data_IF_351068743877
#
_entry.id   IF_351068743877
#
_cell.length_a   1.000
_cell.length_b   1.000
_cell.length_c   1.000
_cell.angle_alpha   90.00
_cell.angle_beta   90.00
_cell.angle_gamma   90.00
#
_symmetry.space_group_name_H-M   'P 1'
#
loop_
_entity.id
_entity.type
_entity.pdbx_description
1 polymer ?
#
# COMPACT_ATOMS: atom_id res chain seq x y z
N UNK A 1 -29.66 -14.33 -12.41
CA UNK A 1 -28.57 -13.29 -12.90
C UNK A 1 -29.33 -12.02 -12.87
N UNK A 2 -29.36 -11.30 -11.64
CA UNK A 2 -29.96 -9.82 -11.73
C UNK A 2 -29.92 -8.95 -12.49
N UNK A 3 -30.86 -8.30 -13.30
CA UNK A 3 -30.99 -7.02 -13.95
C UNK A 3 -30.16 -5.72 -13.49
N UNK A 4 -29.07 -5.59 -13.25
CA UNK A 4 -28.52 -4.30 -13.15
C UNK A 4 -27.90 -3.06 -13.81
N UNK A 5 -29.09 -2.85 -14.59
CA UNK A 5 -29.31 -2.11 -15.49
C UNK A 5 -29.06 -0.14 -14.46
N UNK A 6 -27.84 0.23 -14.76
CA UNK A 6 -28.18 1.89 -13.99
C UNK A 6 -29.24 2.45 -14.23
N UNK A 7 -29.83 3.10 -13.78
CA UNK A 7 -31.01 3.62 -13.62
C UNK A 7 -30.86 5.16 -13.83
N UNK A 8 -30.35 5.91 -15.04
CA UNK A 8 -30.59 6.67 -15.39
C UNK A 8 -31.79 8.08 -14.57
N UNK A 9 -31.59 8.09 -13.06
CA UNK A 9 -32.52 9.19 -12.48
C UNK A 9 -32.07 10.35 -13.11
N UNK A 10 -33.52 10.91 -13.48
CA UNK A 10 -34.08 12.32 -13.56
C UNK A 10 -33.62 13.14 -12.44
N UNK A 11 -32.89 14.37 -12.64
CA UNK A 11 -32.88 15.04 -10.76
C UNK A 11 -33.97 16.01 -11.21
N UNK A 12 -34.76 16.26 -10.07
CA UNK A 12 -35.42 17.21 -9.98
C UNK A 12 -34.61 18.46 -8.68
N UNK A 13 -34.58 19.66 -9.43
CA UNK A 13 -34.01 20.90 -8.32
C UNK A 13 -34.54 20.99 -7.69
N UNK A 14 -34.82 21.14 -6.25
CA UNK A 14 -35.17 22.13 -5.20
C UNK A 14 -34.09 23.06 -4.82
N UNK A 15 -34.27 24.19 -4.89
CA UNK A 15 -33.88 25.75 -4.33
C UNK A 15 -33.98 25.97 -3.12
N UNK A 16 -33.23 26.39 -2.08
CA UNK A 16 -33.83 26.74 -0.93
C UNK A 16 -32.40 26.98 -0.12
N UNK A 17 -32.33 28.17 -0.30
CA UNK A 17 -32.53 29.55 0.98
C UNK A 17 -31.44 29.24 2.20
N UNK A 18 -29.92 30.21 2.11
CA UNK A 18 -29.66 30.72 3.33
C UNK A 18 -29.99 30.60 4.84
N UNK A 19 -28.92 30.78 5.33
CA UNK A 19 -28.85 30.96 7.24
C UNK A 19 -27.43 31.48 7.39
N UNK A 20 -27.14 32.67 7.56
CA UNK A 20 -25.89 33.08 8.52
C UNK A 20 -26.09 33.36 9.80
N UNK A 21 -25.18 32.73 10.59
CA UNK A 21 -24.86 33.81 11.87
C UNK A 21 -23.26 33.08 11.92
N UNK A 22 -22.11 33.47 12.58
CA UNK A 22 -21.55 34.25 12.89
C UNK A 22 -21.12 34.44 14.38
N UNK A 23 -19.77 34.79 14.81
CA UNK A 23 -19.21 35.10 15.67
C UNK A 23 -18.03 33.85 16.24
N UNK A 24 -17.03 34.52 16.37
CA UNK A 24 -16.04 35.43 17.33
C UNK A 24 -15.03 34.37 18.39
N UNK A 25 -14.04 34.36 18.66
CA UNK A 25 -12.84 34.75 18.59
C UNK A 25 -12.35 34.76 19.91
N UNK A 26 -10.72 35.05 19.95
CA UNK A 26 -9.75 35.17 20.92
C UNK A 26 -8.91 34.07 20.48
N UNK A 27 -7.52 34.19 20.89
CA UNK A 27 -6.44 35.51 21.36
C UNK A 27 -5.57 35.18 22.42
N UNK A 28 -4.11 35.10 22.27
CA UNK A 28 -3.92 34.63 23.69
C UNK A 28 -2.00 33.85 23.29
N UNK A 29 -1.05 33.98 22.70
CA UNK A 29 -0.12 34.81 23.77
C UNK A 29 1.14 34.37 24.28
N UNK A 30 2.29 34.34 24.06
CA UNK A 30 3.53 34.15 24.84
C UNK A 30 4.06 33.16 25.32
N UNK A 31 4.89 32.73 25.09
CA UNK A 31 6.52 33.88 25.18
C UNK A 31 7.49 32.93 25.88
N UNK A 32 8.68 32.86 25.39
CA UNK A 32 9.83 32.75 26.41
C UNK A 32 10.53 32.00 26.98
N UNK A 33 11.46 31.93 26.09
CA UNK A 33 13.36 32.13 27.27
C UNK A 33 13.93 30.29 27.47
N UNK A 34 15.04 30.42 26.72
CA UNK A 34 16.07 30.48 26.98
C UNK A 34 16.55 30.11 28.42
N UNK A 35 17.80 29.23 28.03
CA UNK A 35 19.27 28.98 29.26
C UNK A 35 20.59 27.97 28.25
N UNK A 36 21.30 28.58 28.16
CA UNK A 36 22.51 28.30 28.00
C UNK A 36 22.98 27.21 29.43
N UNK A 37 24.04 26.39 29.26
CA UNK A 37 25.20 25.53 30.23
C UNK A 37 25.70 24.31 29.68
N UNK A 38 26.47 24.04 28.96
CA UNK A 38 28.22 24.32 29.23
C UNK A 38 28.58 22.98 30.17
N UNK A 39 29.94 22.37 29.98
CA UNK A 39 31.01 22.42 30.60
C UNK A 39 31.14 20.86 31.39
N UNK A 40 32.61 20.21 30.87
CA UNK A 40 33.10 19.32 31.64
C UNK A 40 33.25 17.59 30.86
N UNK A 41 33.76 17.71 30.48
CA UNK A 41 35.81 17.23 30.36
C UNK A 41 36.19 15.85 31.34
N UNK A 42 36.47 15.01 30.93
CA UNK A 42 37.62 14.27 31.70
C UNK A 42 37.45 13.02 32.17
N UNK A 43 38.53 11.81 31.71
CA UNK A 43 39.26 10.73 32.31
C UNK A 43 38.65 9.61 31.51
N UNK A 44 39.86 9.31 31.14
CA UNK A 44 41.33 8.64 30.63
C UNK A 44 41.08 7.60 31.89
N UNK A 45 41.87 5.96 31.16
CA UNK A 45 43.01 5.51 31.64
C UNK A 45 42.29 4.19 32.26
N UNK A 46 42.81 2.91 31.52
CA UNK A 46 43.11 1.48 31.95
C UNK A 46 43.08 0.20 31.44
N UNK A 47 43.57 -0.12 30.46
CA UNK A 47 45.07 -1.05 30.48
C UNK A 47 44.96 -2.24 30.99
N UNK A 48 44.68 -3.78 30.06
CA UNK A 48 45.33 -4.36 30.61
C UNK A 48 44.64 -5.87 31.24
N UNK A 49 44.56 -7.05 30.10
CA UNK A 49 44.59 -8.55 30.72
C UNK A 49 44.51 -9.56 29.46
N UNK A 50 45.28 -9.90 28.90
CA UNK A 50 45.70 -11.00 28.47
C UNK A 50 45.18 -12.57 28.91
N UNK A 51 45.46 -13.60 27.77
CA UNK A 51 45.39 -15.06 28.05
C UNK A 51 44.52 -15.96 28.21
N UNK A 52 44.42 -16.80 27.77
CA UNK A 52 43.74 -18.06 27.61
C UNK A 52 43.33 -18.87 26.18
N UNK A 53 44.13 -19.75 26.02
CA UNK A 53 43.71 -20.99 24.93
C UNK A 53 43.06 -21.27 25.42
N UNK A 54 42.04 -22.27 24.30
CA UNK A 54 41.94 -23.58 24.22
C UNK A 54 40.76 -24.06 24.34
N UNK A 55 40.06 -24.69 23.40
CA UNK A 55 38.66 -26.10 23.69
C UNK A 55 37.86 -25.88 22.35
N UNK A 56 38.51 -26.43 21.44
CA UNK A 56 37.89 -28.07 20.89
C UNK A 56 36.05 -27.70 20.34
N UNK A 57 35.95 -27.67 19.53
CA UNK A 57 34.90 -28.58 18.59
C UNK A 57 33.62 -29.17 19.43
N UNK A 58 32.21 -28.29 19.20
CA UNK A 58 31.10 -28.48 19.12
C UNK A 58 30.00 -28.00 18.15
N UNK A 59 29.85 -28.48 17.16
CA UNK A 59 28.61 -27.57 16.46
C UNK A 59 27.79 -27.23 17.10
N UNK A 60 27.54 -25.90 17.70
CA UNK A 60 26.24 -25.28 18.12
C UNK A 60 25.44 -24.62 17.26
N UNK A 61 24.44 -24.60 17.12
CA UNK A 61 23.79 -23.75 16.31
C UNK A 61 23.98 -22.30 16.55
N UNK A 62 24.30 -21.79 16.03
CA UNK A 62 24.23 -19.87 16.57
C UNK A 62 23.29 -19.80 17.10
N UNK A 63 22.94 -19.92 18.22
CA UNK A 63 21.95 -19.13 19.11
C UNK A 63 22.19 -17.94 19.05
N UNK A 64 22.60 -17.00 18.30
CA UNK A 64 23.13 -15.27 18.62
C UNK A 64 21.45 -14.95 19.47
N UNK A 65 21.39 -14.58 20.42
CA UNK A 65 20.53 -13.67 20.98
C UNK A 65 20.54 -12.15 20.54
N UNK A 66 20.92 -12.11 19.48
CA UNK A 66 21.12 -10.43 19.02
C UNK A 66 19.78 -10.47 18.23
N UNK A 67 18.92 -9.35 17.84
CA UNK A 67 17.79 -9.61 17.01
C UNK A 67 17.61 -9.31 15.94
N UNK A 68 17.06 -9.89 14.72
CA UNK A 68 16.90 -9.69 13.63
C UNK A 68 16.54 -8.47 12.94
N UNK A 69 17.87 -7.79 12.34
CA UNK A 69 17.15 -6.40 11.88
C UNK A 69 16.79 -6.52 10.30
N UNK A 70 15.46 -6.02 10.45
CA UNK A 70 14.68 -5.65 9.33
C UNK A 70 14.55 -3.90 8.96
N UNK A 71 14.73 -3.88 7.66
CA UNK A 71 14.49 -2.58 6.84
C UNK A 71 13.11 -2.03 7.12
N UNK A 72 13.17 -0.71 6.81
CA UNK A 72 11.78 -0.02 6.31
C UNK A 72 12.42 1.26 5.72
N UNK A 73 11.55 1.39 4.53
CA UNK A 73 12.20 1.73 3.20
C UNK A 73 11.21 2.76 2.46
N UNK A 74 10.32 3.68 3.05
CA UNK A 74 9.07 3.94 2.70
C UNK A 74 8.77 5.48 2.59
N UNK A 75 8.13 6.11 1.96
CA UNK A 75 8.01 7.73 2.40
C UNK A 75 7.21 8.03 3.78
N UNK A 76 8.13 8.62 4.63
CA UNK A 76 7.28 9.05 5.96
C UNK A 76 7.26 10.78 5.58
N UNK A 77 7.85 11.19 4.66
CA UNK A 77 7.10 12.50 4.82
C UNK A 77 7.25 13.02 2.99
N UNK A 78 6.70 14.12 3.28
CA UNK A 78 6.47 14.83 1.05
C UNK A 78 5.28 14.37 0.75
N UNK A 79 5.46 14.18 -0.35
CA UNK A 79 3.62 14.55 -0.86
C UNK A 79 3.04 12.64 -0.70
N UNK A 80 3.68 11.75 -0.01
CA UNK A 80 3.24 10.55 -0.04
C UNK A 80 3.55 10.10 1.56
N UNK A 81 3.71 11.42 2.50
CA UNK A 81 4.36 10.92 3.51
C UNK A 81 2.84 10.30 4.52
N UNK A 82 1.86 9.79 3.76
CA UNK A 82 1.02 9.33 4.45
C UNK A 82 0.84 7.63 4.50
N UNK A 83 1.78 7.35 3.64
CA UNK A 83 1.80 5.81 3.34
C UNK A 83 3.03 5.21 4.43
N UNK A 84 3.79 5.94 4.59
CA UNK A 84 5.09 4.83 5.36
C UNK A 84 4.43 4.99 7.00
N UNK A 85 3.50 5.76 7.26
CA UNK A 85 2.80 5.70 8.69
C UNK A 85 2.21 4.88 8.70
N UNK A 86 1.09 4.72 7.73
CA UNK A 86 -0.11 3.54 7.55
C UNK A 86 0.34 2.26 7.91
N UNK A 87 1.36 1.81 6.70
CA UNK A 87 2.27 0.62 6.76
C UNK A 87 2.81 0.34 7.88
N UNK A 88 3.59 1.16 8.26
CA UNK A 88 3.83 0.65 9.73
C UNK A 88 3.56 0.17 10.65
N UNK A 89 2.14 1.27 11.18
CA UNK A 89 1.22 0.50 11.55
C UNK A 89 0.73 -1.24 11.81
N UNK A 90 0.50 -0.96 10.76
CA UNK A 90 0.54 -2.29 9.92
C UNK A 90 1.46 -3.21 10.66
N UNK A 91 2.38 -3.44 10.25
CA UNK A 91 3.84 -4.19 10.45
C UNK A 91 4.09 -4.26 12.25
N UNK A 92 3.21 -3.49 12.66
CA UNK A 92 3.77 -2.86 14.17
C UNK A 92 2.55 -3.93 14.81
N UNK A 93 1.29 -4.51 14.28
CA UNK A 93 0.64 -5.56 14.56
C UNK A 93 1.09 -7.08 14.52
N UNK A 94 1.65 -7.11 13.06
CA UNK A 94 2.44 -8.38 12.58
C UNK A 94 3.70 -8.17 13.56
N UNK A 95 4.25 -7.50 14.03
CA UNK A 95 5.37 -7.26 15.07
C UNK A 95 4.64 -8.19 16.56
N UNK A 96 3.73 -7.75 16.91
CA UNK A 96 3.45 -7.74 17.90
C UNK A 96 2.68 -9.59 18.18
N UNK A 97 2.42 -9.98 17.25
CA UNK A 97 1.90 -11.38 16.90
C UNK A 97 3.64 -12.39 16.89
N UNK A 98 4.47 -11.93 16.39
CA UNK A 98 6.06 -12.36 16.02
C UNK A 98 6.41 -12.31 17.54
N UNK A 99 6.17 -11.27 18.20
CA UNK A 99 6.73 -11.16 19.75
C UNK A 99 6.36 -12.30 20.84
N UNK A 100 4.85 -12.11 20.77
CA UNK A 100 3.92 -12.70 21.52
C UNK A 100 4.06 -14.53 21.03
N UNK A 101 4.68 -14.84 20.26
CA UNK A 101 4.59 -15.98 19.44
C UNK A 101 6.50 -16.51 20.08
N UNK A 102 6.57 -15.50 20.67
CA UNK A 102 8.65 -15.70 21.21
C UNK A 102 9.36 -15.49 20.11
N UNK A 103 8.76 -14.47 19.22
CA UNK A 103 10.11 -14.37 17.97
C UNK A 103 10.07 -15.52 16.98
N UNK A 104 10.96 -14.83 15.81
CA UNK A 104 11.63 -15.61 14.50
C UNK A 104 12.92 -16.62 15.09
N UNK A 105 12.67 -17.79 15.10
CA UNK A 105 13.76 -18.57 15.35
C UNK A 105 14.31 -18.00 17.02
N UNK A 106 13.15 -17.57 17.86
CA UNK A 106 13.35 -17.23 19.47
C UNK A 106 14.14 -16.05 19.16
N UNK A 107 14.19 -14.86 18.58
CA UNK A 107 15.20 -13.94 18.34
C UNK A 107 13.61 -12.95 18.18
N UNK A 108 13.85 -11.82 18.93
CA UNK A 108 12.92 -10.59 18.42
C UNK A 108 13.68 -10.21 17.11
N UNK A 109 12.66 -9.26 16.81
CA UNK A 109 12.92 -8.22 15.12
C UNK A 109 13.32 -6.74 15.72
N UNK A 110 14.14 -5.95 15.29
CA UNK A 110 14.57 -4.50 15.66
C UNK A 110 14.21 -3.96 13.66
N UNK A 111 13.28 -3.00 14.05
CA UNK A 111 13.33 -1.89 12.92
C UNK A 111 14.34 -1.03 12.50
N UNK A 112 14.84 -0.76 11.11
CA UNK A 112 15.94 0.00 10.77
C UNK A 112 14.68 0.89 9.68
N UNK A 113 14.27 2.36 10.32
CA UNK A 113 13.24 2.89 9.27
C UNK A 113 14.06 3.86 8.11
N UNK A 114 13.99 4.40 7.12
CA UNK A 114 14.53 5.31 6.45
C UNK A 114 13.25 5.92 5.57
N UNK A 115 13.48 7.38 5.37
CA UNK A 115 12.29 8.09 4.95
C UNK A 115 12.88 8.45 3.32
N UNK A 116 12.09 7.90 1.98
CA UNK A 116 12.25 7.95 0.76
C UNK A 116 12.17 9.50 0.90
N UNK A 117 11.65 10.18 1.07
CA UNK A 117 10.97 11.63 0.96
C UNK A 117 10.10 11.95 -0.52
N UNK A 118 9.51 10.49 -0.83
CA UNK A 118 9.28 10.39 -2.52
C UNK A 118 10.38 11.23 -3.48
N UNK A 119 11.45 10.65 -3.22
CA UNK A 119 12.36 11.20 -3.85
C UNK A 119 13.65 10.30 -4.40
N UNK A 120 14.01 9.85 -5.34
CA UNK A 120 15.18 8.93 -5.97
C UNK A 120 16.38 9.14 -5.39
N UNK A 121 16.60 9.93 -4.81
CA UNK A 121 18.14 10.46 -4.27
C UNK A 121 17.81 9.57 -2.49
N UNK A 122 17.23 10.50 -2.12
CA UNK A 122 16.43 10.04 -0.39
C UNK A 122 16.32 8.90 -0.57
N UNK A 123 15.39 8.03 -1.84
CA UNK A 123 15.33 6.25 -1.77
C UNK A 123 16.87 5.09 -1.88
N UNK A 124 17.61 5.81 -2.44
CA UNK A 124 18.98 5.38 -2.78
C UNK A 124 19.63 5.69 -1.55
N UNK A 125 19.44 6.57 -1.15
CA UNK A 125 20.56 7.47 0.22
C UNK A 125 19.88 6.32 1.48
N UNK A 126 18.68 6.06 1.55
CA UNK A 126 18.30 5.44 2.81
C UNK A 126 18.19 3.63 2.24
N UNK A 127 18.48 2.88 0.95
CA UNK A 127 18.81 1.91 1.03
C UNK A 127 20.19 1.74 1.11
N UNK A 128 21.43 2.54 1.08
CA UNK A 128 22.30 2.03 0.95
C UNK A 128 22.54 2.09 2.91
N UNK A 129 21.93 2.57 3.56
CA UNK A 129 22.12 2.94 4.93
C UNK A 129 21.34 1.62 5.33
N UNK A 130 20.49 0.96 4.74
CA UNK A 130 20.06 -0.22 5.47
C UNK A 130 20.87 -1.49 4.88
N UNK A 131 21.52 -1.41 3.86
CA UNK A 131 22.15 -2.55 3.26
C UNK A 131 23.59 -2.10 4.34
N UNK A 132 24.32 -0.99 4.69
CA UNK A 132 25.40 -0.76 5.43
C UNK A 132 24.71 -1.42 6.49
N UNK A 133 23.69 -0.88 7.26
CA UNK A 133 23.30 -1.74 8.59
C UNK A 133 23.43 -3.27 8.56
N UNK A 134 23.17 -4.02 7.52
CA UNK A 134 22.99 -5.71 7.38
C UNK A 134 21.63 -5.93 7.51
N UNK A 135 20.78 -5.16 7.05
CA UNK A 135 19.43 -5.71 7.12
C UNK A 135 19.45 -7.01 6.87
N UNK A 136 18.50 -8.10 7.18
CA UNK A 136 18.52 -9.02 6.16
C UNK A 136 17.60 -9.26 5.35
N UNK A 137 16.69 -8.51 5.30
CA UNK A 137 14.98 -8.39 4.49
C UNK A 137 14.53 -6.31 4.94
N UNK A 138 13.79 -5.97 3.55
CA UNK A 138 13.39 -4.76 3.55
C UNK A 138 11.92 -4.93 3.14
N UNK A 139 10.77 -3.46 4.11
CA UNK A 139 9.82 -3.31 3.51
C UNK A 139 9.90 -1.76 2.54
N UNK A 140 9.77 -2.14 1.68
CA UNK A 140 10.08 -1.73 0.58
C UNK A 140 9.27 -0.14 0.13
N UNK A 141 9.72 0.07 -0.95
CA UNK A 141 9.37 2.10 -1.37
C UNK A 141 7.71 2.11 -2.30
N UNK A 142 7.84 3.21 -2.26
CA UNK A 142 6.26 3.01 -3.77
C UNK A 142 6.66 3.26 -4.81
N UNK A 143 5.34 3.27 -5.91
CA UNK A 143 5.88 3.57 -7.18
C UNK A 143 7.18 4.27 -8.02
N UNK A 144 6.48 5.45 -7.04
CA UNK A 144 7.15 7.23 -7.48
C UNK A 144 9.29 6.47 -7.24
N UNK A 145 9.49 6.06 -6.87
CA UNK A 145 10.48 5.68 -6.45
C UNK A 145 11.86 4.12 -6.41
N UNK A 146 10.82 3.40 -6.37
CA UNK A 146 11.21 1.74 -6.90
C UNK A 146 11.95 1.80 -8.05
N UNK A 147 11.58 1.96 -9.28
CA UNK A 147 12.36 1.99 -10.27
C UNK A 147 14.23 2.37 -10.11
N UNK A 148 14.16 2.78 -9.39
CA UNK A 148 15.69 3.62 -9.15
C UNK A 148 16.56 2.55 -8.51
N UNK A 149 16.00 1.93 -7.58
CA UNK A 149 16.40 0.80 -6.61
C UNK A 149 16.18 -0.98 -7.21
N UNK A 150 15.49 -0.76 -8.73
CA UNK A 150 15.93 -2.63 -8.98
C UNK A 150 17.64 -2.96 -9.12
N UNK A 151 18.25 -2.42 -9.64
CA UNK A 151 19.73 -2.44 -9.58
C UNK A 151 20.89 -2.49 -8.40
N UNK A 152 20.34 -1.54 -7.61
CA UNK A 152 21.06 -1.38 -5.95
C UNK A 152 20.13 -3.02 -5.14
N UNK A 153 19.06 -2.78 -5.40
CA UNK A 153 18.52 -4.21 -5.00
C UNK A 153 19.13 -6.11 -4.99
N UNK A 154 19.42 -5.72 -6.62
CA UNK A 154 20.11 -7.04 -7.24
C UNK A 154 21.57 -7.27 -6.62
N UNK A 155 22.31 -5.93 -6.12
CA UNK A 155 23.69 -5.45 -6.40
C UNK A 155 23.45 -5.93 -5.22
N UNK A 156 22.79 -5.89 -4.07
CA UNK A 156 23.36 -6.02 -2.67
C UNK A 156 22.59 -7.53 -2.13
N UNK A 157 21.27 -7.96 -3.39
CA UNK A 157 20.90 -9.16 -2.50
C UNK A 157 20.39 -8.51 -1.37
N UNK A 158 19.59 -7.66 -1.08
CA UNK A 158 18.44 -7.67 -0.10
C UNK A 158 17.34 -7.93 -0.68
N UNK A 159 16.45 -8.88 -0.10
CA UNK A 159 15.44 -8.84 -0.44
C UNK A 159 14.06 -8.22 -0.15
N UNK A 160 13.87 -7.50 -0.86
CA UNK A 160 12.47 -6.00 -0.60
C UNK A 160 11.14 -6.58 -1.29
N UNK A 161 9.99 -6.34 -0.19
CA UNK A 161 8.62 -6.37 -0.07
C UNK A 161 7.97 -4.88 0.06
N UNK A 162 7.87 -4.51 -1.48
CA UNK A 162 7.05 -2.94 -1.54
C UNK A 162 6.02 -3.41 -1.10
N UNK A 163 5.71 -2.56 -0.14
CA UNK A 163 3.71 -2.49 0.40
C UNK A 163 3.22 -1.49 -0.10
N UNK A 164 3.11 -0.36 -1.54
CA UNK A 164 2.71 0.09 -1.92
C UNK A 164 3.16 0.45 -3.58
N UNK A 165 3.67 -0.14 -4.02
CA UNK A 165 4.10 -0.17 -5.70
C UNK A 165 3.73 -0.85 -6.73
N UNK A 166 2.25 -0.36 -6.98
CA UNK A 166 1.40 -0.92 -8.24
C UNK A 166 1.98 -1.35 -9.18
N UNK A 167 3.07 -0.26 -9.79
CA UNK A 167 3.88 0.10 -11.00
C UNK A 167 3.89 -1.08 -11.56
N UNK A 168 3.32 -1.47 -12.78
CA UNK A 168 4.02 -2.35 -14.13
C UNK A 168 4.96 -2.29 -14.45
N UNK A 169 5.92 -1.42 -13.86
CA UNK A 169 7.52 -1.98 -14.20
C UNK A 169 8.01 -2.68 -13.57
N UNK A 170 7.36 -3.31 -12.39
CA UNK A 170 7.44 -4.96 -11.40
C UNK A 170 7.09 -6.16 -11.88
N UNK A 171 6.09 -5.79 -13.16
CA UNK A 171 5.24 -7.00 -13.42
C UNK A 171 6.54 -7.80 -14.81
N UNK A 172 7.75 -7.36 -15.11
CA UNK A 172 8.75 -7.82 -15.56
C UNK A 172 9.92 -7.91 -15.09
N UNK A 173 10.32 -7.59 -13.76
CA UNK A 173 11.56 -7.35 -13.19
C UNK A 173 10.70 -7.62 -11.22
N UNK A 174 10.93 -8.96 -10.71
CA UNK A 174 10.65 -9.39 -9.74
C UNK A 174 10.80 -10.48 -9.69
N UNK A 175 10.41 -11.19 -7.98
CA UNK A 175 11.08 -11.96 -7.43
C UNK A 175 12.25 -12.41 -7.11
N UNK A 176 12.94 -13.97 -6.84
CA UNK A 176 13.83 -14.18 -6.47
C UNK A 176 15.49 -14.04 -6.78
N UNK A 177 15.01 -13.76 -8.62
CA UNK A 177 16.00 -13.80 -9.24
C UNK A 177 16.06 -12.06 -9.28
N UNK A 178 15.43 -11.26 -9.19
CA UNK A 178 15.70 -9.75 -8.67
C UNK A 178 15.65 -9.31 -7.46
N UNK A 179 15.53 -9.93 -6.33
CA UNK A 179 15.21 -9.92 -4.48
C UNK A 179 13.58 -9.03 -4.55
N UNK A 180 13.38 -8.84 -5.30
CA UNK A 180 11.86 -7.59 -5.52
C UNK A 180 10.37 -8.86 -5.12
N UNK A 181 9.72 -7.76 -4.56
CA UNK A 181 8.22 -8.58 -4.19
C UNK A 181 7.34 -7.47 -3.78
N UNK A 182 5.80 -7.11 -4.10
CA UNK A 182 5.19 -6.49 -3.37
C UNK A 182 4.32 -7.62 -2.95
N UNK A 183 3.56 -6.61 -1.93
CA UNK A 183 2.33 -6.89 -1.23
C UNK A 183 0.75 -6.64 -1.73
N UNK A 184 0.85 -5.53 -2.33
CA UNK A 184 -0.21 -5.02 -3.52
C UNK A 184 -0.35 -5.57 -4.85
N UNK A 185 -1.31 -5.95 -5.05
CA UNK A 185 -1.66 -6.10 -6.63
C UNK A 185 -1.27 -5.16 -7.63
N UNK A 186 -0.70 -5.85 -8.98
CA UNK A 186 -0.24 -5.06 -10.26
C UNK A 186 -1.00 -3.92 -10.26
N UNK A 187 -0.80 -2.40 -10.67
CA UNK A 187 -1.51 -1.15 -11.94
C UNK A 187 -2.51 -2.41 -12.87
N UNK A 188 -1.71 -3.33 -13.54
CA UNK A 188 -2.18 -3.87 -14.47
C UNK A 188 -3.33 -4.57 -14.57
N UNK A 189 -3.59 -5.31 -13.16
CA UNK A 189 -4.55 -6.24 -12.69
C UNK A 189 -5.70 -5.49 -12.06
N UNK A 190 -5.55 -3.96 -11.51
CA UNK A 190 -6.61 -3.41 -10.98
C UNK A 190 -6.81 -2.30 -11.96
N UNK A 191 -6.17 -2.29 -12.91
CA UNK A 191 -6.90 -1.44 -14.24
C UNK A 191 -7.47 -2.41 -15.33
N UNK A 192 -8.01 -3.90 -15.05
CA UNK A 192 -8.35 -4.72 -15.79
C UNK A 192 -9.14 -4.51 -15.49
N UNK A 193 -9.48 -4.98 -14.17
CA UNK A 193 -10.62 -5.03 -13.22
C UNK A 193 -11.89 -3.78 -13.08
N UNK A 194 -11.19 -2.54 -13.76
CA UNK A 194 -11.70 -1.14 -13.85
C UNK A 194 -12.54 -1.48 -15.17
N UNK A 195 -11.26 -1.50 -16.37
CA UNK A 195 -11.56 -1.49 -17.62
C UNK A 195 -13.30 -2.60 -17.54
N UNK A 196 -12.60 -3.41 -17.47
CA UNK A 196 -13.73 -5.04 -17.60
C UNK A 196 -15.20 -4.47 -17.12
N UNK A 197 -15.30 -3.78 -16.09
CA UNK A 197 -16.89 -3.20 -15.41
C UNK A 197 -17.09 -2.17 -16.28
N UNK A 198 -16.18 -1.47 -16.73
CA UNK A 198 -16.45 -0.45 -17.35
C UNK A 198 -17.31 -1.27 -19.05
N UNK A 199 -16.89 -1.92 -19.45
CA UNK A 199 -16.80 -2.56 -20.46
C UNK A 199 -18.41 -3.17 -20.53
N UNK A 200 -18.61 -4.11 -19.13
CA UNK A 200 -19.62 -4.89 -18.75
C UNK A 200 -20.94 -3.61 -18.78
N UNK A 201 -20.53 -2.67 -18.53
CA UNK A 201 -21.61 -1.59 -18.24
C UNK A 201 -22.06 -1.05 -20.03
N UNK A 202 -21.89 -1.43 -20.95
CA UNK A 202 -21.32 -0.67 -21.96
C UNK A 202 -20.87 0.94 -22.69
N UNK A 203 -19.91 0.86 -21.43
CA UNK A 203 -19.08 2.27 -21.48
C UNK A 203 -18.35 1.88 -22.93
N UNK A 204 -18.10 2.77 -23.74
CA UNK A 204 -17.14 2.69 -24.56
C UNK A 204 -16.29 3.60 -24.88
N UNK A 205 -16.14 5.18 -24.49
CA UNK A 205 -15.31 6.33 -24.52
C UNK A 205 -14.99 6.63 -22.95
N UNK A 206 -13.81 6.40 -22.88
CA UNK A 206 -13.34 6.67 -21.82
C UNK A 206 -12.11 8.03 -21.33
N UNK A 207 -12.67 9.25 -20.20
CA UNK A 207 -11.60 10.00 -20.16
C UNK A 207 -10.54 9.01 -19.19
N UNK A 208 -9.35 9.60 -18.84
CA UNK A 208 -8.73 9.04 -17.85
C UNK A 208 -7.87 10.52 -16.95
N UNK A 209 -8.01 10.91 -15.74
CA UNK A 209 -7.20 11.44 -15.29
C UNK A 209 -6.08 11.25 -14.11
N UNK A 210 -5.73 12.00 -13.85
CA UNK A 210 -4.33 11.19 -12.84
C UNK A 210 -3.56 12.95 -12.59
N UNK A 211 -3.40 12.22 -10.95
CA UNK A 211 -2.09 13.40 -10.30
C UNK A 211 -1.25 13.19 -10.86
N UNK A 212 -0.46 14.40 -11.38
CA UNK A 212 0.71 14.42 -12.67
C UNK A 212 1.87 14.17 -11.37
N UNK A 213 2.21 12.67 -11.12
CA UNK A 213 2.84 11.91 -10.94
C UNK A 213 2.96 10.33 -11.32
N UNK A 214 4.50 9.47 -11.51
CA UNK A 214 4.80 8.10 -11.99
C UNK A 214 3.86 7.53 -11.54
N UNK A 215 3.61 7.34 -10.06
CA UNK A 215 2.34 6.18 -9.39
C UNK A 215 0.47 6.32 -10.20
N UNK A 216 0.57 7.27 -9.77
CA UNK A 216 -1.09 7.62 -10.91
C UNK A 216 -1.23 7.53 -12.15
N UNK A 217 0.02 8.32 -12.89
CA UNK A 217 0.50 7.73 -14.33
C UNK A 217 0.31 6.29 -14.75
N UNK A 218 1.30 5.78 -14.07
CA UNK A 218 0.96 3.83 -13.97
C UNK A 218 -0.72 3.29 -13.93
N UNK A 219 -1.12 3.29 -13.21
CA UNK A 219 -2.18 3.46 -13.08
C UNK A 219 -3.03 3.62 -14.19
N UNK A 220 -3.68 4.63 -14.24
CA UNK A 220 -4.21 5.71 -15.34
C UNK A 220 -3.80 5.14 -16.92
N UNK A 221 -2.41 4.54 -17.15
CA UNK A 221 -2.24 3.98 -18.38
C UNK A 221 -2.39 2.41 -18.42
N UNK A 222 -2.02 1.76 -17.38
CA UNK A 222 -2.69 -0.06 -17.43
C UNK A 222 -4.28 0.01 -17.64
N UNK A 223 -5.40 1.26 -17.04
CA UNK A 223 -6.61 1.01 -17.36
C UNK A 223 -6.85 1.43 -19.09
N UNK A 224 -6.62 2.38 -19.47
CA UNK A 224 -6.78 2.76 -20.55
C UNK A 224 -6.10 1.85 -21.80
N UNK A 225 -5.32 0.93 -21.64
CA UNK A 225 -4.22 0.19 -22.18
C UNK A 225 -5.71 -1.06 -22.23
N UNK A 226 -5.85 -1.77 -21.28
CA UNK A 226 -6.64 -2.82 -21.22
C UNK A 226 -8.12 -2.29 -21.77
N UNK A 227 -8.43 -1.22 -21.61
CA UNK A 227 -9.73 -0.88 -22.07
C UNK A 227 -9.74 -0.77 -23.18
N UNK A 228 -9.37 -0.20 -24.17
CA UNK A 228 -8.53 0.15 -25.14
C UNK A 228 -8.06 -1.56 -26.19
N UNK A 229 -7.57 -1.95 -25.26
CA UNK A 229 -7.22 -3.26 -26.15
C UNK A 229 -8.23 -4.25 -26.30
N UNK A 230 -9.61 -4.34 -25.33
CA UNK A 230 -10.48 -4.73 -25.19
C UNK A 230 -12.03 -4.03 -26.38
N UNK A 231 -11.24 -2.86 -26.94
CA UNK A 231 -12.55 -2.49 -27.95
C UNK A 231 -13.03 -0.98 -27.63
N UNK A 232 -12.38 -0.28 -26.32
CA UNK A 232 -13.02 0.73 -25.88
C UNK A 232 -12.19 2.19 -26.64
N UNK A 233 -12.27 3.26 -26.05
CA UNK A 233 -11.66 4.49 -26.82
C UNK A 233 -11.44 5.15 -25.86
N UNK A 234 -10.31 5.32 -25.85
CA UNK A 234 -9.30 6.72 -24.87
C UNK A 234 -9.88 8.12 -25.44
N UNK A 235 -10.98 8.82 -25.31
CA UNK A 235 -11.07 10.22 -25.57
C UNK A 235 -10.39 11.69 -24.71
N UNK A 236 -9.68 11.22 -23.58
CA UNK A 236 -9.46 12.05 -23.48
C UNK A 236 -8.15 11.34 -22.31
N UNK A 237 -6.92 12.48 -21.68
CA UNK A 237 -5.79 12.35 -21.11
C UNK A 237 -5.86 13.19 -20.66
N UNK A 238 -6.02 13.35 -19.14
CA UNK A 238 -6.00 14.81 -18.35
C UNK A 238 -5.23 14.95 -16.98
N UNK A 239 -3.65 14.82 -17.05
CA UNK A 239 -3.12 15.37 -16.04
C UNK A 239 -3.62 16.45 -14.88
N UNK A 240 -3.49 15.98 -13.98
CA UNK A 240 -4.24 17.39 -12.65
C UNK A 240 -2.97 17.30 -12.02
N UNK A 241 -2.82 18.50 -11.83
CA UNK A 241 -1.56 20.03 -11.58
C UNK A 241 -1.26 19.47 -10.15
N UNK A 242 -0.18 19.41 -9.29
CA UNK A 242 -0.46 19.31 -8.22
C UNK A 242 -0.29 20.66 -7.45
N UNK A 243 -1.18 20.93 -6.58
CA UNK A 243 -0.95 22.14 -5.41
C UNK A 243 -2.16 23.01 -6.79
N UNK A 244 -3.05 22.79 -7.24
CA UNK A 244 -3.80 23.22 -8.39
C UNK A 244 -4.93 23.82 -7.39
N UNK A 245 -5.76 24.88 -7.18
CA UNK A 245 -6.48 25.41 -6.56
C UNK A 245 -8.03 25.63 -7.29
N UNK A 246 -8.22 24.99 -8.50
CA UNK A 246 -9.07 24.68 -9.09
C UNK A 246 -9.17 22.97 -10.23
N UNK A 247 -9.89 22.59 -10.46
CA UNK A 247 -9.70 21.77 -11.73
C UNK A 247 -10.87 21.93 -12.99
N UNK A 248 -11.21 22.94 -12.61
CA UNK A 248 -12.54 23.73 -13.83
C UNK A 248 -12.25 23.36 -15.19
N UNK A 249 -11.02 23.88 -15.55
CA UNK A 249 -10.64 23.33 -16.94
C UNK A 249 -10.51 21.96 -17.79
N UNK A 250 -10.10 21.39 -16.72
CA UNK A 250 -9.82 19.59 -16.82
C UNK A 250 -11.28 19.14 -16.88
N UNK A 251 -12.08 19.56 -16.08
CA UNK A 251 -13.35 18.94 -16.11
C UNK A 251 -14.14 19.47 -17.21
N UNK A 252 -13.46 20.98 -17.59
CA UNK A 252 -14.63 21.19 -19.05
C UNK A 252 -14.10 20.42 -20.14
N UNK A 253 -12.57 20.19 -20.25
CA UNK A 253 -11.66 19.37 -21.18
C UNK A 253 -12.35 17.46 -21.77
N UNK A 254 -12.24 17.45 -19.92
CA UNK A 254 -13.03 16.23 -19.89
C UNK A 254 -14.77 15.71 -20.40
N UNK A 255 -15.68 16.97 -20.36
CA UNK A 255 -16.89 17.14 -20.37
C UNK A 255 -16.92 17.34 -22.67
N UNK A 256 -15.84 17.90 -22.68
CA UNK A 256 -16.09 18.18 -24.31
C UNK A 256 -15.34 17.35 -25.01
N UNK A 257 -14.73 16.38 -24.30
CA UNK A 257 -14.17 14.93 -25.29
C UNK A 257 -15.67 13.82 -25.30
N UNK A 258 -16.53 13.91 -25.34
CA UNK A 258 -17.29 12.34 -25.59
C UNK A 258 -17.51 11.94 -24.88
N UNK A 259 -16.69 11.63 -23.41
CA UNK A 259 -17.08 10.63 -22.65
C UNK A 259 -17.85 10.19 -21.99
N UNK A 260 -18.24 8.80 -21.93
CA UNK A 260 -18.87 7.87 -20.98
C UNK A 260 -18.57 7.67 -19.66
N UNK A 261 -17.70 7.48 -19.12
CA UNK A 261 -16.88 7.02 -18.50
C UNK A 261 -15.83 7.53 -18.11
N UNK A 262 -15.26 8.06 -17.06
CA UNK A 262 -13.84 8.59 -16.14
C UNK A 262 -13.52 7.72 -15.49
N UNK A 263 -11.88 7.74 -15.84
CA UNK A 263 -11.44 6.79 -14.77
C UNK A 263 -10.15 8.06 -14.31
N UNK A 264 -9.75 7.90 -12.44
CA UNK A 264 -9.49 9.18 -12.06
C UNK A 264 -8.48 8.32 -10.57
N UNK A 265 -7.38 8.39 -11.06
CA UNK A 265 -6.62 7.87 -9.97
C UNK A 265 -5.29 9.52 -9.47
N UNK A 266 -5.83 10.17 -8.55
CA UNK A 266 -5.40 11.15 -7.76
C UNK A 266 -5.20 11.47 -6.58
N UNK A 267 -4.90 10.76 -5.59
CA UNK A 267 -4.83 10.93 -3.83
C UNK A 267 -6.05 11.46 -3.33
N UNK A 268 -5.91 12.06 -2.10
CA UNK A 268 -7.36 12.17 -1.26
C UNK A 268 -7.47 13.85 -1.69
N UNK A 269 -6.05 14.50 -1.91
CA UNK A 269 -6.60 16.01 -1.88
C UNK A 269 -6.83 16.50 -2.89
N UNK A 270 -6.36 16.37 -4.04
CA UNK A 270 -6.60 16.01 -5.36
C UNK A 270 -7.77 15.69 -5.99
N UNK A 271 -7.97 14.61 -5.22
CA UNK A 271 -9.83 13.74 -5.76
C UNK A 271 -10.91 14.59 -5.01
N UNK A 272 -10.53 14.92 -3.83
CA UNK A 272 -11.08 15.57 -2.89
C UNK A 272 -11.82 17.80 -3.83
N UNK A 273 -11.09 17.72 -4.67
CA UNK A 273 -11.14 18.93 -4.96
C UNK A 273 -11.25 19.06 -6.57
N UNK A 274 -10.88 18.06 -7.39
CA UNK A 274 -11.57 17.29 -8.51
C UNK A 274 -12.97 17.21 -8.46
N UNK A 275 -13.42 16.57 -7.18
CA UNK A 275 -14.71 15.86 -6.79
C UNK A 275 -15.44 17.04 -6.83
N UNK A 276 -15.25 17.63 -5.64
CA UNK A 276 -16.03 19.59 -5.60
C UNK A 276 -16.63 20.16 -6.93
N UNK A 277 -15.20 20.19 -7.50
CA UNK A 277 -15.38 21.27 -8.92
C UNK A 277 -16.28 20.27 -9.97
N UNK A 278 -16.34 18.79 -10.32
CA UNK A 278 -17.10 17.84 -10.76
C UNK A 278 -18.45 17.95 -10.22
N UNK A 279 -18.80 17.98 -9.23
CA UNK A 279 -20.15 18.13 -8.50
C UNK A 279 -20.83 19.48 -9.02
N UNK A 280 -19.78 20.81 -8.93
CA UNK A 280 -20.45 22.39 -9.22
C UNK A 280 -20.59 22.28 -11.02
N UNK A 281 -19.79 21.48 -11.68
CA UNK A 281 -20.38 21.57 -12.98
C UNK A 281 -21.58 20.86 -13.13
N UNK A 282 -21.90 20.13 -12.26
CA UNK A 282 -23.32 19.11 -12.81
C UNK A 282 -23.11 18.18 -14.17
N UNK A 283 -22.14 17.76 -13.68
CA UNK A 283 -21.58 16.40 -14.47
C UNK A 283 -22.44 15.00 -14.30
N UNK A 284 -22.64 14.55 -15.22
CA UNK A 284 -23.66 13.22 -15.06
C UNK A 284 -22.36 12.25 -15.56
N UNK A 285 -21.42 12.25 -16.23
CA UNK A 285 -20.57 11.13 -16.56
C UNK A 285 -20.22 10.33 -14.98
N UNK A 286 -20.28 8.75 -15.01
CA UNK A 286 -19.58 7.35 -14.28
C UNK A 286 -18.29 8.00 -14.57
N UNK A 287 -17.96 7.70 -12.68
CA UNK A 287 -16.29 8.31 -12.54
C UNK A 287 -16.26 7.10 -11.57
N UNK A 288 -14.81 6.27 -11.98
CA UNK A 288 -13.98 5.79 -11.02
C UNK A 288 -13.15 6.34 -10.41
N UNK A 289 -13.17 6.28 -8.77
CA UNK A 289 -11.70 6.67 -8.13
C UNK A 289 -10.73 5.43 -7.85
N UNK A 290 -9.50 6.15 -7.31
CA UNK A 290 -8.38 4.80 -7.04
C UNK A 290 -8.61 4.62 -5.55
N UNK A 291 -8.14 3.09 -5.23
CA UNK A 291 -8.42 2.32 -4.17
C UNK A 291 -7.84 3.48 -2.87
N UNK A 292 -6.79 4.41 -3.29
CA UNK A 292 -6.39 5.34 -1.98
C UNK A 292 -7.55 6.32 -1.56
N UNK A 293 -8.08 6.73 -2.32
CA UNK A 293 -9.51 7.42 -1.78
C UNK A 293 -10.66 6.73 -1.23
N UNK A 294 -10.49 5.47 -1.32
CA UNK A 294 -11.45 4.16 -0.12
C UNK A 294 -11.39 4.49 1.05
N UNK A 295 -12.21 5.39 1.49
CA UNK A 295 -12.20 5.70 3.18
C UNK A 295 -13.42 6.19 3.53
N UNK A 296 -13.62 6.29 4.62
CA UNK A 296 -14.39 7.04 5.50
C UNK A 296 -14.53 8.47 5.53
N UNK A 297 -13.34 8.79 5.49
CA UNK A 297 -12.57 10.32 6.16
C UNK A 297 -13.19 10.78 4.28
N UNK A 298 -12.95 9.75 3.13
CA UNK A 298 -12.72 10.82 1.79
C UNK A 298 -14.90 11.08 1.75
N UNK A 299 -15.72 9.98 2.15
CA UNK A 299 -16.97 9.87 2.10
C UNK A 299 -17.48 11.11 2.67
N UNK A 300 -16.88 11.28 4.35
CA UNK A 300 -17.12 12.55 4.87
C UNK A 300 -16.95 13.94 4.24
N UNK A 301 -15.96 14.19 3.74
CA UNK A 301 -15.73 15.49 2.97
C UNK A 301 -16.46 15.25 1.44
N UNK A 302 -16.24 14.63 0.85
CA UNK A 302 -17.57 14.52 -0.50
C UNK A 302 -18.74 14.91 0.06
N UNK A 303 -19.37 14.03 1.16
CA UNK A 303 -20.69 14.04 1.73
C UNK A 303 -21.24 13.04 0.92
N UNK A 304 -21.88 11.87 2.12
CA UNK A 304 -22.41 10.46 1.70
C UNK A 304 -23.54 10.70 1.05
N UNK A 305 -24.47 11.36 0.99
CA UNK A 305 -25.62 11.89 0.37
C UNK A 305 -25.18 12.22 -1.46
N UNK A 306 -24.05 13.17 -1.40
CA UNK A 306 -23.72 13.97 -3.07
C UNK A 306 -23.29 12.20 -3.29
N UNK A 307 -22.27 11.63 -2.84
CA UNK A 307 -21.80 10.34 -3.71
C UNK A 307 -22.51 9.21 -3.67
N UNK A 308 -23.42 8.88 -2.84
CA UNK A 308 -24.82 7.97 -3.19
C UNK A 308 -25.74 8.47 -4.34
N UNK A 309 -26.04 9.42 -4.75
CA UNK A 309 -26.72 10.48 -5.42
C UNK A 309 -25.86 10.99 -6.91
N UNK A 310 -24.83 10.64 -7.01
CA UNK A 310 -23.76 10.63 -8.22
C UNK A 310 -23.30 9.36 -8.71
N UNK A 311 -22.66 9.12 -9.72
CA UNK A 311 -22.46 7.66 -10.30
C UNK A 311 -20.78 7.68 -10.16
N UNK A 312 -20.53 7.81 -8.57
CA UNK A 312 -19.00 7.55 -8.32
C UNK A 312 -19.06 6.54 -8.20
N UNK A 313 -17.81 5.70 -8.25
CA UNK A 313 -17.26 3.93 -8.03
C UNK A 313 -15.75 4.07 -7.81
N UNK A 314 -15.65 3.47 -6.53
CA UNK A 314 -14.41 2.84 -6.14
C UNK A 314 -14.03 1.85 -6.87
N UNK A 315 -12.87 1.32 -7.04
CA UNK A 315 -11.97 0.65 -7.06
C UNK A 315 -10.86 -0.34 -5.99
N UNK A 316 -11.08 -1.39 -5.61
CA UNK A 316 -10.19 -1.48 -4.63
C UNK A 316 -9.40 -3.18 -4.27
N UNK A 317 -8.45 -3.70 -4.22
CA UNK A 317 -8.01 -4.98 -4.10
C UNK A 317 -8.90 -5.79 -2.67
N UNK A 318 -9.99 -6.40 -3.13
CA UNK A 318 -10.34 -7.50 -2.63
C UNK A 318 -10.17 -7.77 -0.72
N UNK A 319 -10.11 -7.37 0.43
CA UNK A 319 -9.62 -7.96 1.79
C UNK A 319 -9.37 -9.15 1.42
N UNK A 320 -8.36 -9.83 2.03
CA UNK A 320 -7.50 -11.32 2.20
C UNK A 320 -8.16 -11.96 3.07
N UNK A 321 -8.43 -13.16 3.81
CA UNK A 321 -8.66 -14.21 4.31
C UNK A 321 -8.16 -13.56 5.96
N UNK A 322 -7.11 -13.03 6.33
CA UNK A 322 -7.36 -11.92 7.15
C UNK A 322 -7.64 -10.76 7.90
N UNK A 323 -7.53 -10.14 7.23
CA UNK A 323 -8.37 -8.95 7.20
C UNK A 323 -8.78 -8.10 8.24
N UNK A 324 -10.31 -9.28 8.61
CA UNK A 324 -11.00 -8.36 9.91
C UNK A 324 -10.31 -9.10 10.92
N UNK A 325 -9.30 -10.03 10.95
CA UNK A 325 -8.72 -10.06 12.38
C UNK A 325 -7.22 -9.15 12.40
N UNK A 326 -6.72 -8.80 11.25
CA UNK A 326 -5.94 -8.02 11.49
C UNK A 326 -6.51 -6.32 11.49
N UNK A 327 -7.26 -6.24 11.29
CA UNK A 327 -8.38 -4.40 11.58
C UNK A 327 -9.03 -4.85 12.72
N UNK A 328 -9.31 -5.44 13.41
CA UNK A 328 -9.64 -5.95 15.13
C UNK A 328 -8.08 -5.36 15.51
N UNK A 329 -6.95 -6.00 15.66
CA UNK A 329 -5.89 -6.20 16.03
C UNK A 329 -5.61 -4.79 16.27
N UNK A 330 -5.10 -4.14 14.53
CA UNK A 330 -5.02 -3.04 14.35
C UNK A 330 -5.84 -1.76 15.03
N UNK A 331 -7.39 -1.36 15.03
CA UNK A 331 -7.77 -0.82 16.34
C UNK A 331 -7.88 -0.80 17.29
N UNK A 332 -7.44 -1.90 17.74
CA UNK A 332 -7.14 -2.12 19.41
C UNK A 332 -5.82 -1.63 19.98
N UNK A 333 -4.87 -1.81 19.23
CA UNK A 333 -3.28 -1.50 19.27
C UNK A 333 -3.21 0.35 18.71
N UNK A 334 -3.84 0.62 17.91
CA UNK A 334 -4.02 1.39 17.54
C UNK A 334 -5.36 3.03 18.12
N UNK A 335 -6.21 2.85 18.31
CA UNK A 335 -7.39 3.16 18.18
C UNK A 335 -8.25 4.31 17.27
N UNK A 336 -7.71 3.35 15.90
CA UNK A 336 -8.41 3.90 14.93
C UNK A 336 -8.24 2.79 13.82
N UNK A 337 -9.27 2.53 12.66
CA UNK A 337 -9.11 1.72 11.56
C UNK A 337 -7.55 2.14 10.50
N UNK A 338 -7.56 0.62 10.02
CA UNK A 338 -6.29 1.21 9.20
C UNK A 338 -6.66 1.65 7.92
N UNK A 339 -5.71 2.64 7.90
CA UNK A 339 -5.26 3.28 6.31
C UNK A 339 -4.43 2.44 5.31
N UNK A 340 -4.60 2.81 4.41
CA UNK A 340 -4.63 2.48 3.18
C UNK A 340 -2.93 2.21 3.36
N UNK A 341 -2.73 0.89 2.72
CA UNK A 341 -1.49 0.08 2.37
C UNK A 341 -1.07 -0.49 4.21
N UNK A 342 -2.17 -0.28 5.35
CA UNK A 342 -1.77 -0.98 6.34
C UNK A 342 -1.82 -2.61 6.37
N UNK A 343 -2.63 -2.76 5.58
CA UNK A 343 -2.85 -4.59 5.54
C UNK A 343 -1.18 -4.75 4.49
N UNK A 344 -1.29 -4.12 3.55
CA UNK A 344 -0.04 -4.67 2.87
C UNK A 344 1.46 -4.69 4.29
N UNK A 345 1.67 -3.88 5.06
CA UNK A 345 2.75 -3.61 5.87
C UNK A 345 2.60 -5.20 6.73
N UNK A 346 1.72 -5.16 6.89
CA UNK A 346 1.07 -6.14 7.71
C UNK A 346 1.68 -7.65 7.22
N UNK A 347 1.42 -7.54 5.98
CA UNK A 347 1.92 -8.99 4.85
C UNK A 347 3.01 -8.89 5.08
N UNK A 348 3.92 -8.17 4.55
CA UNK A 348 5.24 -8.22 4.39
C UNK A 348 5.67 -8.50 5.61
N UNK A 349 5.25 -8.12 6.78
CA UNK A 349 6.32 -8.16 7.80
C UNK A 349 6.35 -9.87 7.84
N UNK A 350 5.03 -10.55 8.38
CA UNK A 350 4.48 -11.70 8.21
C UNK A 350 4.89 -12.75 7.47
N UNK A 351 5.31 -12.23 6.11
CA UNK A 351 6.04 -13.14 4.81
C UNK A 351 7.69 -13.06 5.12
N UNK A 352 7.97 -12.22 5.58
CA UNK A 352 9.68 -11.81 6.00
C UNK A 352 10.22 -12.85 7.44
N UNK A 353 9.01 -12.43 8.27
CA UNK A 353 9.26 -13.60 9.23
C UNK A 353 9.13 -15.26 9.22
N UNK A 354 8.16 -15.55 8.58
CA UNK A 354 7.75 -16.96 8.05
C UNK A 354 8.60 -17.60 7.44
N UNK A 355 9.06 -16.86 6.19
CA UNK A 355 10.44 -16.96 5.44
C UNK A 355 11.41 -17.10 5.84
N UNK A 356 11.70 -16.79 6.84
CA UNK A 356 13.35 -16.70 8.10
C UNK A 356 12.87 -17.81 9.19
N UNK A 357 11.73 -18.29 9.32
CA UNK A 357 11.40 -19.27 10.32
C UNK A 357 11.22 -20.49 9.64
N UNK A 358 10.87 -20.48 8.67
CA UNK A 358 10.78 -21.74 7.27
C UNK A 358 12.29 -22.24 7.04
N UNK A 359 12.99 -21.01 6.77
CA UNK A 359 14.32 -21.26 6.30
C UNK A 359 15.05 -22.00 7.51
N UNK A 360 14.70 -21.82 8.82
CA UNK A 360 15.74 -22.17 10.04
C UNK A 360 16.87 -21.35 9.92
N UNK A 361 17.04 -20.09 9.56
CA UNK A 361 17.92 -19.05 9.87
C UNK A 361 17.78 -17.56 9.22
N UNK A 362 18.19 -16.69 9.34
CA UNK A 362 17.57 -14.99 9.65
C UNK A 362 18.63 -14.92 8.12
N UNK A 363 19.14 -14.91 7.32
CA UNK A 363 19.79 -14.44 6.32
C UNK A 363 19.07 -14.01 4.88
N UNK A 364 19.62 -13.12 3.99
CA UNK A 364 19.54 -12.51 3.07
C UNK A 364 18.50 -13.20 1.97
N UNK A 365 19.91 -14.50 1.39
CA UNK A 365 19.31 -15.55 1.05
C UNK A 365 18.38 -16.55 1.26
N UNK A 366 18.94 -16.96 2.88
CA UNK A 366 17.53 -17.80 3.22
C UNK A 366 16.10 -17.38 2.96
N UNK A 367 15.71 -16.24 3.68
CA UNK A 367 14.55 -15.28 3.26
C UNK A 367 13.96 -14.93 1.79
N UNK A 368 14.70 -14.77 0.84
CA UNK A 368 14.98 -14.87 -0.68
C UNK A 368 14.73 -16.03 -0.98
N UNK A 369 15.35 -17.38 -0.61
CA UNK A 369 14.35 -18.54 -1.43
C UNK A 369 13.49 -18.96 -0.67
N UNK A 370 12.88 -18.43 0.82
CA UNK A 370 11.58 -18.93 1.14
C UNK A 370 10.31 -17.71 0.95
N UNK A 371 10.46 -16.65 0.70
CA UNK A 371 9.25 -16.10 0.28
C UNK A 371 8.32 -16.26 -0.63
N UNK A 372 8.59 -16.84 -1.70
CA UNK A 372 7.69 -17.53 -2.48
C UNK A 372 7.37 -18.92 -1.75
N UNK A 373 7.46 -19.89 -1.25
CA UNK A 373 7.42 -21.09 -0.42
C UNK A 373 6.59 -20.34 0.25
N UNK A 374 6.48 -19.29 1.50
CA UNK A 374 5.55 -19.65 2.35
C UNK A 374 4.23 -18.81 1.64
N UNK A 375 4.21 -18.29 0.81
CA UNK A 375 3.30 -17.45 0.25
C UNK A 375 2.50 -17.99 -0.83
N UNK A 376 2.58 -19.68 -1.45
CA UNK A 376 2.25 -19.98 -2.16
C UNK A 376 1.02 -21.26 -2.34
N UNK A 377 0.07 -21.61 -2.47
CA UNK A 377 -0.96 -22.55 -3.06
C UNK A 377 0.02 -24.18 -2.78
N UNK A 378 -0.27 -24.90 -2.07
CA UNK A 378 0.36 -26.16 -1.92
C UNK A 378 0.74 -26.79 -0.24
N UNK A 379 0.91 -25.20 0.55
CA UNK A 379 1.03 -25.63 2.06
C UNK A 379 -0.78 -25.71 3.34
N UNK A 380 -0.37 -26.07 4.15
CA UNK A 380 -1.80 -25.05 4.92
C UNK A 380 -1.82 -23.61 4.98
N UNK A 381 -3.36 -23.01 5.02
CA UNK A 381 -3.43 -22.08 5.06
C UNK A 381 -3.31 -21.58 6.44
N UNK A 382 -2.41 -20.91 6.51
CA UNK A 382 -2.49 -19.90 7.75
C UNK A 382 -2.60 -18.23 7.61
N UNK A 383 -3.25 -17.93 8.42
CA UNK A 383 -3.39 -16.40 8.25
C UNK A 383 -2.24 -15.09 9.21
N UNK A 384 -1.11 -16.04 10.68
CA UNK A 384 -1.31 -15.06 11.32
C UNK A 384 0.39 -15.76 10.84
N UNK A 385 2.05 -15.24 11.76
CA UNK A 385 2.79 -15.35 12.32
C UNK A 385 2.71 -16.73 13.27
N UNK A 386 2.06 -16.57 14.56
CA UNK A 386 1.85 -18.01 14.99
C UNK A 386 1.24 -18.96 14.76
N UNK A 387 0.38 -19.08 13.78
CA UNK A 387 0.00 -20.16 13.01
C UNK A 387 0.61 -20.46 12.40
N UNK A 388 1.35 -19.77 11.24
CA UNK A 388 2.67 -20.18 10.50
C UNK A 388 3.50 -21.19 11.02
N UNK A 389 4.11 -20.79 12.15
CA UNK A 389 5.44 -21.12 12.87
C UNK A 389 4.82 -22.24 13.87
N UNK A 390 3.77 -22.77 14.19
CA UNK A 390 2.95 -24.30 14.66
C UNK A 390 3.42 -24.33 13.55
N UNK A 391 2.31 -24.43 12.36
CA UNK A 391 2.66 -25.53 11.10
C UNK A 391 4.05 -25.78 10.94
N UNK A 392 5.13 -24.91 10.93
CA UNK A 392 6.14 -24.92 9.91
C UNK A 392 7.10 -26.04 11.36
N UNK A 393 7.08 -25.54 12.60
CA UNK A 393 7.36 -26.67 13.85
C UNK A 393 7.14 -27.83 13.73
N UNK A 394 5.77 -28.01 13.63
CA UNK A 394 5.16 -29.30 13.13
C UNK A 394 5.70 -30.01 11.99
N UNK A 395 6.70 -29.57 11.07
CA UNK A 395 6.92 -29.97 9.75
C UNK A 395 6.31 -29.79 8.31
N UNK A 396 5.53 -29.29 8.78
CA UNK A 396 4.29 -29.18 7.27
C UNK A 396 4.19 -28.00 6.62
N UNK A 397 4.30 -27.36 5.67
CA UNK A 397 4.33 -26.67 4.51
C UNK A 397 3.29 -25.55 5.04
N UNK A 398 3.35 -24.40 4.72
CA UNK A 398 2.17 -23.41 4.98
C UNK A 398 1.92 -22.40 3.49
N UNK A 399 0.84 -21.89 3.34
CA UNK A 399 0.87 -20.88 2.16
C UNK A 399 -0.08 -19.77 3.58
N UNK A 400 0.87 -18.69 3.51
CA UNK A 400 -0.26 -17.68 4.26
C UNK A 400 -0.73 -16.65 3.03
N UNK A 401 -1.82 -16.53 4.25
CA UNK A 401 -3.27 -15.73 3.54
C UNK A 401 -3.66 -14.07 4.02
N UNK A 402 -2.86 -13.64 3.26
CA UNK A 402 -2.74 -12.01 4.02
C UNK A 402 -4.28 -11.35 4.22
N UNK A 403 -3.87 -10.00 4.36
CA UNK A 403 -5.17 -9.09 4.63
C UNK A 403 -5.24 -8.41 3.99
N UNK A 404 -4.24 -7.76 2.99
CA UNK A 404 -4.66 -6.92 2.22
C UNK A 404 -5.40 -7.59 0.71
N UNK A 405 -4.50 -8.96 0.57
CA UNK A 405 -5.37 -9.86 -0.40
C UNK A 405 -4.79 -11.18 0.17
N UNK A 406 -5.24 -12.46 -0.71
CA UNK A 406 -4.76 -13.39 -0.74
C UNK A 406 -3.29 -13.62 -1.21
N UNK A 407 -2.00 -13.82 -0.51
CA UNK A 407 -0.77 -13.52 -1.34
C UNK A 407 -0.14 -14.42 -1.59
N UNK A 408 -0.84 -15.29 -2.95
CA UNK A 408 -0.30 -16.21 -3.75
C UNK A 408 0.88 -15.65 -4.73
N UNK A 409 1.83 -15.69 -4.48
CA UNK A 409 3.21 -15.09 -5.43
C UNK A 409 2.93 -15.66 -6.77
N UNK A 410 2.93 -14.85 -7.92
CA UNK A 410 3.02 -15.62 -9.44
C UNK A 410 4.55 -15.28 -8.98
N UNK A 411 5.04 -15.75 -10.44
CA UNK A 411 6.83 -15.95 -10.64
C UNK A 411 7.96 -14.64 -10.20
N UNK A 412 7.15 -13.55 -10.45
CA UNK A 412 7.50 -11.97 -10.51
C UNK A 412 7.38 -11.45 -8.66
N UNK A 413 6.99 -12.14 -8.05
CA UNK A 413 6.58 -12.08 -6.68
C UNK A 413 5.58 -10.53 -6.60
N UNK A 414 4.64 -11.08 -7.50
CA UNK A 414 3.11 -10.50 -7.15
C UNK A 414 2.35 -11.07 -7.12
N UNK A 415 1.35 -10.66 -5.80
CA UNK A 415 0.34 -11.21 -5.43
C UNK A 415 -0.91 -11.40 -6.67
N UNK A 416 -1.97 -12.25 -6.43
CA UNK A 416 -3.24 -12.52 -7.56
C UNK A 416 -4.22 -12.57 -6.83
N UNK A 417 -4.56 -11.68 -6.58
CA UNK A 417 -5.83 -11.76 -5.41
C UNK A 417 -7.79 -11.16 -6.91
N UNK A 418 -8.57 -11.02 -6.16
CA UNK A 418 -10.20 -10.44 -6.19
C UNK A 418 -9.73 -8.75 -6.55
N UNK A 419 -10.50 -8.59 -7.27
CA UNK A 419 -10.86 -6.96 -7.29
C UNK A 419 -12.29 -6.64 -7.19
N UNK A 420 -12.67 -6.00 -6.01
CA UNK A 420 -14.28 -4.91 -5.90
C UNK A 420 -14.30 -3.82 -6.54
N UNK A 421 -15.62 -3.73 -7.11
CA UNK A 421 -16.02 -2.40 -7.45
C UNK A 421 -17.13 -2.08 -6.70
N UNK A 422 -16.97 -0.75 -5.91
CA UNK A 422 -17.72 -0.37 -4.70
C UNK A 422 -18.35 0.89 -5.13
N UNK A 423 -19.63 1.02 -4.42
CA UNK A 423 -20.14 2.34 -4.27
C UNK A 423 -20.90 2.92 -2.50
N UNK A 424 -21.27 4.32 -2.57
CA UNK A 424 -21.59 4.88 -1.19
C UNK A 424 -22.93 4.18 -1.16
N UNK A 425 -23.21 3.87 -0.17
CA UNK A 425 -24.65 3.18 0.02
C UNK A 425 -24.31 3.34 1.83
N UNK A 426 -25.59 4.48 2.23
CA UNK A 426 -25.69 3.91 3.41
C UNK A 426 -24.55 5.33 4.14
N UNK A 427 -24.02 5.70 3.66
CA UNK A 427 -22.60 6.14 4.35
C UNK A 427 -20.95 5.57 4.17
N UNK A 428 -21.71 4.69 3.58
CA UNK A 428 -19.98 3.71 3.91
C UNK A 428 -20.20 2.96 2.35
N UNK A 429 -18.55 2.96 2.08
CA UNK A 429 -18.32 1.89 1.17
C UNK A 429 -19.04 0.62 0.76
N UNK A 430 -19.96 0.11 -0.23
CA UNK A 430 -20.28 -1.06 -0.34
C UNK A 430 -19.89 -1.77 -1.59
N UNK A 431 -19.95 -2.87 -1.44
CA UNK A 431 -19.60 -4.02 -3.06
C UNK A 431 -20.78 -3.65 -3.87
N UNK A 432 -20.46 -3.42 -5.16
CA UNK A 432 -21.37 -3.83 -6.61
C UNK A 432 -20.81 -5.11 -6.93
N UNK A 433 -19.89 -5.46 -7.30
CA UNK A 433 -20.03 -6.24 -7.62
C UNK A 433 -17.83 -6.90 -7.56
N UNK A 434 -17.35 -8.09 -7.13
CA UNK A 434 -15.95 -8.61 -7.36
C UNK A 434 -15.52 -9.34 -8.09
N UNK A 435 -14.75 -9.30 -9.03
CA UNK A 435 -14.07 -10.16 -9.94
C UNK A 435 -12.87 -11.01 -9.47
N UNK A 436 -12.72 -12.05 -9.63
CA UNK A 436 -11.62 -12.86 -9.13
C UNK A 436 -10.16 -12.92 -9.87
N UNK A 437 -9.49 -13.16 -9.02
CA UNK A 437 -8.05 -14.03 -9.76
C UNK A 437 -8.30 -14.09 -10.75
N UNK A 438 -8.62 -15.28 -11.09
CA UNK A 438 -8.98 -16.20 -12.10
C UNK A 438 -9.52 -15.12 -13.83
N UNK A 439 -10.89 -14.18 -13.35
CA UNK A 439 -10.98 -13.38 -14.56
C UNK A 439 -10.20 -12.49 -15.32
N UNK A 440 -9.41 -12.09 -13.79
CA UNK A 440 -8.50 -10.60 -13.93
C UNK A 440 -7.11 -11.27 -14.75
N UNK A 441 -6.95 -12.54 -14.54
CA UNK A 441 -5.29 -13.33 -15.46
C UNK A 441 -5.82 -13.92 -16.61
N UNK A 442 -6.80 -14.42 -17.01
CA UNK A 442 -7.27 -14.77 -18.10
C UNK A 442 -7.65 -14.09 -19.66
#
# INVERSE_FOLDING_TARGET
>A
MPDHTVRRRRFVKAAGVAGVVGLAGCSGGGGGGGDEGDGGDGGDGGDGGDGGDGGDGGSTGDSSSDPILVGTLAPFSQGLGWVGPNAARGRDVALADIEEAGGVLGRSIEINEQDTETTPQAAISGFNTLDSAGVVATLGPSSTVIPNLFQPVADAQLPMLSVSAGTTQLDSVGGPEDYLWRTVPSDAIAGRAQGQYALDNDFTQMAVTYKDDKGSQSFSTAVADYFTSQGGEQVADVPLAINSDSYRSEIQEIADSGADVISMTAGTEVSALFMRNYIEAGLDIPIFIGNDVITADFVERIGADVMAENPIFGQAPAPGPSYDQFEQAHRDMHDQAPGTFGAAGYDAMNIIALAAQRAGEATRQAITDNINPVARPEGTEVTTFSEGKEELEAGNEINYQGASNPQNFNENGDPVGPFSVLEVSSGEWSEVTTFSAEDLTS
#
